data_IF_428478273304
#
_entry.id   IF_428478273304
#
_cell.length_a   1.000
_cell.length_b   1.000
_cell.length_c   1.000
_cell.angle_alpha   90.00
_cell.angle_beta   90.00
_cell.angle_gamma   90.00
#
_symmetry.space_group_name_H-M   'P 1'
#
loop_
_entity.id
_entity.type
_entity.pdbx_description
1 polymer ?
#
# COMPACT_ATOMS: atom_id res chain seq x y z
N UNK A 1 -10.53 -8.64 -3.72
CA UNK A 1 -9.90 -8.52 -3.01
C UNK A 1 -8.12 -8.80 -3.21
N UNK A 2 -8.12 -10.20 -3.52
CA UNK A 2 -6.75 -10.78 -3.66
C UNK A 2 -5.70 -10.08 -4.89
N UNK A 3 -5.99 -9.75 -5.57
CA UNK A 3 -5.27 -8.88 -6.80
C UNK A 3 -4.65 -8.16 -6.13
N UNK A 4 -4.94 -6.89 -5.54
CA UNK A 4 -4.47 -5.70 -5.02
C UNK A 4 -3.43 -5.84 -3.47
N UNK A 5 -3.44 -7.34 -2.91
CA UNK A 5 -3.07 -7.69 -2.15
C UNK A 5 -2.04 -8.51 -2.41
N UNK A 6 -1.87 -9.17 -3.51
CA UNK A 6 -0.71 -9.77 -4.16
C UNK A 6 0.03 -8.25 -4.77
N UNK A 7 -0.16 -7.76 -5.60
CA UNK A 7 0.20 -6.38 -6.49
C UNK A 7 0.97 -5.39 -5.11
N UNK A 8 0.19 -5.45 -4.43
CA UNK A 8 0.99 -3.90 -3.38
C UNK A 8 2.52 -5.62 -2.34
N UNK A 9 1.86 -6.39 -2.30
CA UNK A 9 3.16 -6.94 -1.54
C UNK A 9 4.28 -7.28 -2.97
N UNK A 10 3.73 -8.12 -3.79
CA UNK A 10 5.22 -8.02 -4.62
C UNK A 10 5.73 -7.10 -5.36
N UNK A 11 4.94 -5.56 -5.24
CA UNK A 11 6.03 -4.36 -5.48
C UNK A 11 6.56 -3.88 -3.91
N UNK A 12 6.85 -4.24 -2.96
CA UNK A 12 7.30 -4.39 -1.78
C UNK A 12 8.38 -5.28 -1.75
N UNK A 13 8.07 -6.31 -1.73
CA UNK A 13 9.18 -7.46 -1.89
C UNK A 13 10.38 -7.00 -3.20
N UNK A 14 9.90 -6.58 -3.95
CA UNK A 14 10.59 -6.24 -4.88
C UNK A 14 11.57 -4.55 -4.80
N UNK A 15 10.98 -3.91 -4.33
CA UNK A 15 11.92 -2.63 -3.64
C UNK A 15 12.70 -2.60 -2.42
N UNK A 16 12.03 -3.58 -1.92
CA UNK A 16 12.76 -3.51 -0.28
C UNK A 16 14.51 -3.69 -0.11
N UNK A 17 14.79 -4.82 -1.57
CA UNK A 17 16.23 -5.06 -1.60
C UNK A 17 16.85 -3.76 -2.18
N UNK A 18 16.41 -3.35 -2.84
CA UNK A 18 17.14 -1.79 -3.32
C UNK A 18 17.44 -1.22 -2.83
N UNK A 19 16.56 -0.79 -1.68
CA UNK A 19 16.64 0.94 -0.91
C UNK A 19 17.28 -0.10 0.54
N UNK A 20 17.12 -1.14 0.78
CA UNK A 20 18.29 -1.65 2.03
C UNK A 20 19.57 -1.25 1.94
N UNK A 21 20.03 -1.87 0.21
CA UNK A 21 21.43 -1.14 0.18
C UNK A 21 21.77 0.33 0.17
N UNK A 22 20.84 0.87 -0.03
CA UNK A 22 20.58 2.40 0.27
C UNK A 22 20.93 3.07 1.41
N UNK A 23 19.82 2.42 2.51
CA UNK A 23 19.74 2.72 3.67
C UNK A 23 20.77 2.30 4.27
N UNK A 24 21.28 1.22 4.42
CA UNK A 24 22.76 0.81 4.72
C UNK A 24 24.35 2.05 4.12
N UNK A 25 23.93 2.41 3.23
CA UNK A 25 25.08 3.60 2.81
C UNK A 25 24.70 4.99 3.82
N UNK A 26 23.56 5.30 3.78
CA UNK A 26 22.94 6.70 4.30
C UNK A 26 23.40 6.20 6.09
N UNK A 27 23.15 4.99 6.77
CA UNK A 27 23.54 5.23 8.02
C UNK A 27 25.05 4.94 8.37
N UNK A 28 26.05 4.61 7.48
CA UNK A 28 27.71 4.56 7.60
C UNK A 28 27.66 5.81 7.67
N UNK A 29 26.78 6.69 7.11
CA UNK A 29 27.27 8.30 6.70
C UNK A 29 27.04 9.10 8.18
N UNK A 30 25.82 8.88 9.04
CA UNK A 30 25.41 8.94 10.37
C UNK A 30 24.45 9.88 10.15
N UNK A 31 23.56 10.20 8.45
CA UNK A 31 22.61 10.97 8.41
C UNK A 31 21.25 11.05 8.92
N UNK A 32 20.88 9.98 9.22
CA UNK A 32 19.80 10.01 9.88
C UNK A 32 19.27 8.36 10.75
N UNK A 33 17.90 8.52 11.20
CA UNK A 33 17.64 7.73 12.11
C UNK A 33 16.77 6.85 11.40
N UNK A 34 16.35 5.58 11.68
CA UNK A 34 15.78 4.53 10.84
C UNK A 34 14.08 5.17 11.07
N UNK A 35 13.87 5.24 11.62
CA UNK A 35 12.16 5.87 12.13
C UNK A 35 11.49 6.57 11.41
N UNK A 36 12.18 7.94 11.08
CA UNK A 36 12.39 8.75 10.42
C UNK A 36 12.07 8.94 8.88
N UNK A 37 12.89 8.05 8.43
CA UNK A 37 13.06 7.60 7.33
C UNK A 37 11.58 6.22 6.79
N UNK A 38 11.56 5.38 7.33
CA UNK A 38 10.65 4.87 7.86
C UNK A 38 9.11 5.01 7.44
N UNK A 39 8.88 6.44 8.72
CA UNK A 39 7.61 6.73 8.57
C UNK A 39 7.72 7.85 7.04
N UNK A 40 8.22 8.69 6.89
CA UNK A 40 8.60 9.22 5.64
C UNK A 40 8.21 8.99 4.34
N UNK A 41 9.13 7.41 4.29
CA UNK A 41 8.78 6.62 3.08
C UNK A 41 7.40 6.39 3.47
N UNK A 42 6.60 5.47 4.54
CA UNK A 42 5.17 4.73 4.45
C UNK A 42 4.46 5.51 4.66
N UNK A 43 4.61 7.23 4.45
CA UNK A 43 3.38 8.55 4.16
C UNK A 43 3.43 8.83 2.95
N UNK A 44 4.60 8.74 1.83
CA UNK A 44 5.07 8.88 0.46
C UNK A 44 4.34 7.85 -0.19
N UNK A 45 4.38 6.92 0.18
CA UNK A 45 3.56 5.77 -0.59
C UNK A 45 2.30 5.15 -0.16
N UNK A 46 2.13 5.08 0.36
CA UNK A 46 0.53 4.83 0.67
C UNK A 46 -0.79 5.80 0.06
N UNK A 47 -0.22 7.07 -0.19
CA UNK A 47 -1.68 7.72 -0.93
C UNK A 47 -1.41 6.84 -2.44
N UNK A 48 -0.33 6.88 -2.87
CA UNK A 48 0.09 6.66 -4.23
C UNK A 48 -0.84 5.03 -4.53
N UNK A 49 -0.19 4.01 -3.66
CA UNK A 49 -0.89 2.68 -3.92
C UNK A 49 -2.49 2.78 -3.08
N UNK A 50 -3.06 3.55 -2.53
CA UNK A 50 -4.65 3.69 -2.04
C UNK A 50 -5.41 4.28 -3.18
N UNK A 51 -5.23 4.88 -4.15
CA UNK A 51 -5.91 5.86 -5.27
C UNK A 51 -5.83 4.88 -6.47
N UNK A 52 -5.11 3.86 -6.65
CA UNK A 52 -5.35 3.00 -7.17
C UNK A 52 -6.85 1.94 -7.15
N UNK A 53 -6.32 1.42 -6.27
CA UNK A 53 -7.81 0.29 -5.91
C UNK A 53 -9.42 1.43 -5.44
N UNK A 54 -9.12 2.76 -4.78
CA UNK A 54 -10.46 3.72 -4.71
C UNK A 54 -10.74 3.79 -6.03
N UNK A 55 -10.12 4.16 -7.17
CA UNK A 55 -10.43 4.28 -8.82
C UNK A 55 -11.07 3.00 -9.45
N UNK A 56 -10.47 1.89 -8.84
CA UNK A 56 -11.28 0.86 -9.73
C UNK A 56 -12.29 0.15 -8.56
N UNK A 57 -12.40 0.23 -7.25
CA UNK A 57 -13.39 0.22 -7.00
C UNK A 57 -15.16 1.16 -7.53
N UNK A 58 -14.58 2.57 -7.33
CA UNK A 58 -15.50 2.97 -7.89
C UNK A 58 -15.79 3.08 -9.54
N UNK A 59 -15.03 2.46 -10.27
CA UNK A 59 -15.33 2.39 -11.83
C UNK A 59 -15.95 0.84 -11.54
N UNK A 60 -15.69 -0.40 -10.20
CA UNK A 60 -16.16 -1.44 -10.98
C UNK A 60 -17.39 -2.23 -10.00
N UNK A 61 -17.70 -0.96 -9.17
CA UNK A 61 -18.80 -1.01 -8.08
C UNK A 61 -20.70 -0.30 -9.19
N UNK A 62 -19.91 0.69 -9.83
CA UNK A 62 -21.05 1.67 -10.61
C UNK A 62 -21.17 0.42 -11.95
N UNK A 63 -20.34 -0.40 -12.27
CA UNK A 63 -20.60 -1.02 -13.68
C UNK A 63 -21.36 -2.45 -12.94
N UNK A 64 -21.01 -2.92 -11.95
CA UNK A 64 -21.22 -4.35 -11.26
C UNK A 64 -22.95 -4.28 -10.71
N UNK A 65 -23.50 -3.20 -11.14
CA UNK A 65 -25.22 -2.57 -10.45
C UNK A 65 -25.58 -3.29 -9.32
N UNK A 66 -24.65 -3.25 -8.14
CA UNK A 66 -25.14 -4.14 -6.99
C UNK A 66 -25.56 -2.75 -6.39
N UNK A 67 -26.62 -3.17 -5.89
CA UNK A 67 -27.30 -2.21 -4.79
C UNK A 67 -26.99 -0.92 -3.88
N UNK A 68 -27.29 0.06 -4.54
CA UNK A 68 -27.27 1.53 -3.92
C UNK A 68 -26.98 2.00 -2.86
N UNK A 69 -26.87 1.46 -1.87
CA UNK A 69 -27.01 1.20 -0.82
C UNK A 69 -25.33 1.47 -0.43
N UNK A 70 -25.13 2.76 -0.08
CA UNK A 70 -23.80 3.86 0.23
C UNK A 70 -23.43 3.07 1.26
N UNK A 71 -23.99 2.53 2.25
CA UNK A 71 -23.55 1.76 3.45
C UNK A 71 -22.45 0.65 3.07
N UNK A 72 -22.50 -0.39 1.69
CA UNK A 72 -22.31 -1.33 1.03
C UNK A 72 -20.87 -1.03 0.16
N UNK A 73 -20.69 -0.18 -0.48
CA UNK A 73 -19.99 0.67 -1.14
C UNK A 73 -18.68 1.57 -0.03
N UNK A 74 -19.06 1.81 1.25
CA UNK A 74 -18.29 2.48 2.32
C UNK A 74 -17.18 0.98 3.13
N UNK A 75 -18.18 0.51 3.29
CA UNK A 75 -17.44 -0.69 3.97
C UNK A 75 -16.41 -2.09 2.69
N UNK A 76 -17.09 -2.04 1.91
CA UNK A 76 -15.88 -2.42 0.39
C UNK A 76 -15.05 -2.14 0.31
N UNK A 77 -15.42 -0.82 0.19
CA UNK A 77 -14.09 -0.14 -0.32
C UNK A 77 -12.73 -0.23 1.19
N UNK A 78 -13.60 0.60 2.09
CA UNK A 78 -12.63 0.59 3.20
C UNK A 78 -12.06 -0.74 3.57
N UNK A 79 -12.30 -2.32 3.61
CA UNK A 79 -11.75 -2.95 3.37
C UNK A 79 -11.29 -3.54 2.53
N UNK A 80 -11.20 -3.19 1.54
CA UNK A 80 -10.11 -3.40 0.55
C UNK A 80 -9.04 -2.27 0.48
N UNK A 81 -9.18 -1.17 0.94
CA UNK A 81 -8.22 -0.38 1.13
C UNK A 81 -7.35 -0.81 2.87
N UNK A 82 -8.05 -1.13 3.86
CA UNK A 82 -6.80 -1.72 4.98
C UNK A 82 -6.37 -3.50 4.27
N UNK A 83 -7.03 -4.04 3.67
CA UNK A 83 -6.44 -5.38 3.24
C UNK A 83 -4.74 -5.33 2.20
N UNK A 84 -5.37 -3.62 1.15
CA UNK A 84 -3.46 -3.26 0.82
C UNK A 84 -2.48 -3.19 1.78
N UNK A 85 -2.93 -2.08 2.56
CA UNK A 85 -2.07 -1.59 3.64
C UNK A 85 -1.60 -3.16 4.66
N UNK A 86 -2.25 -3.68 4.63
CA UNK A 86 -2.05 -5.13 5.41
C UNK A 86 -0.94 -5.82 4.08
N UNK A 87 -1.36 -6.12 2.78
CA UNK A 87 -0.56 -6.34 2.08
C UNK A 87 0.95 -6.09 1.83
N UNK A 88 1.29 -4.85 2.53
CA UNK A 88 2.39 -3.53 2.02
C UNK A 88 3.43 -4.08 3.14
N UNK A 89 2.12 -3.95 4.28
CA UNK A 89 3.42 -4.27 5.77
C UNK A 89 3.87 -5.48 5.61
N UNK A 90 3.37 -6.65 5.53
CA UNK A 90 4.02 -7.77 5.02
C UNK A 90 5.00 -8.15 3.93
N UNK A 91 4.98 -7.51 3.47
CA UNK A 91 5.91 -7.37 2.33
C UNK A 91 7.33 -6.15 2.98
N UNK A 92 6.73 -5.76 3.17
CA UNK A 92 7.92 -4.65 4.13
C UNK A 92 9.02 -5.19 5.42
N UNK A 93 8.03 -6.45 5.83
CA UNK A 93 8.82 -7.58 7.00
C UNK A 93 9.53 -8.13 6.85
N UNK A 94 10.07 -8.56 5.04
CA UNK A 94 9.59 -10.21 4.78
C UNK A 94 11.30 -9.20 4.18
#
# INVERSE_FOLDING_TARGET
MAYWVFDSMFVALLTFPSERVVVLKERASGSYQLSAFFLAKTTSEAPARLVLPLLYMTIAYWMSGLNSSVRVFVLTTGCTLLSVLAGESIGLLV
#
